data_IF_786497624175
#
_entry.id   IF_786497624175
#
_cell.length_a   1.000
_cell.length_b   1.000
_cell.length_c   1.000
_cell.angle_alpha   90.00
_cell.angle_beta   90.00
_cell.angle_gamma   90.00
#
_symmetry.space_group_name_H-M   'P 1'
#
loop_
_entity.id
_entity.type
_entity.pdbx_description
1 polymer ?
#
# COMPACT_ATOMS: atom_id res chain seq x y z
N UNK A 1 -12.28 28.96 14.85
CA UNK A 1 -13.21 28.59 13.72
C UNK A 1 -14.01 27.63 14.41
N UNK A 2 -15.11 27.75 14.53
CA UNK A 2 -16.41 26.49 14.54
C UNK A 2 -16.43 25.13 13.69
N UNK A 3 -16.52 24.63 14.63
CA UNK A 3 -16.42 22.73 14.32
C UNK A 3 -16.99 22.34 13.28
N UNK A 4 -18.26 23.29 12.87
CA UNK A 4 -18.90 22.89 12.07
C UNK A 4 -18.21 23.42 10.12
N UNK A 5 -17.29 24.31 10.44
CA UNK A 5 -16.61 24.61 8.92
C UNK A 5 -15.58 23.45 8.92
N UNK A 6 -14.90 22.80 9.80
CA UNK A 6 -13.77 22.12 9.81
C UNK A 6 -14.44 20.58 9.58
N UNK A 7 -15.76 20.03 9.54
CA UNK A 7 -16.44 19.24 9.63
C UNK A 7 -16.95 19.09 8.14
N UNK A 8 -17.67 20.30 7.49
CA UNK A 8 -17.93 20.69 6.41
C UNK A 8 -16.71 20.34 5.20
N UNK A 9 -15.18 21.32 5.47
CA UNK A 9 -13.84 20.99 4.95
C UNK A 9 -13.82 19.25 4.60
N UNK A 10 -14.14 18.62 5.83
CA UNK A 10 -14.00 17.12 5.87
C UNK A 10 -15.22 16.52 5.40
N UNK A 11 -15.85 16.79 5.06
CA UNK A 11 -16.69 16.44 3.84
C UNK A 11 -15.83 16.20 3.05
N UNK A 12 -15.02 15.27 2.84
CA UNK A 12 -14.33 14.49 1.28
C UNK A 12 -15.21 13.91 0.68
N UNK A 13 -15.78 14.94 -0.64
CA UNK A 13 -16.12 13.72 -1.91
C UNK A 13 -15.01 12.95 -1.80
N UNK A 14 -15.73 11.51 -2.12
CA UNK A 14 -15.19 10.44 -2.62
C UNK A 14 -14.10 10.64 -3.90
N UNK A 15 -12.88 10.39 -3.69
CA UNK A 15 -12.29 10.21 -4.25
C UNK A 15 -13.05 9.84 -6.17
N UNK A 16 -12.25 10.17 -7.24
CA UNK A 16 -13.21 9.70 -8.41
C UNK A 16 -13.19 8.37 -8.36
N UNK A 17 -11.57 8.14 -8.33
CA UNK A 17 -11.08 6.65 -8.75
C UNK A 17 -12.11 5.89 -7.73
N UNK A 18 -12.49 6.09 -6.35
CA UNK A 18 -13.17 4.87 -5.44
C UNK A 18 -14.76 5.06 -6.38
N UNK A 19 -15.24 5.61 -6.36
CA UNK A 19 -16.73 6.00 -6.89
C UNK A 19 -16.76 5.07 -8.61
N UNK A 20 -15.58 5.54 -9.25
CA UNK A 20 -15.21 4.48 -10.65
C UNK A 20 -15.28 3.11 -10.26
N UNK A 21 -14.18 2.62 -9.06
CA UNK A 21 -14.28 1.29 -8.39
C UNK A 21 -15.05 0.71 -8.28
N UNK A 22 -16.12 1.13 -7.56
CA UNK A 22 -17.70 1.03 -6.82
C UNK A 22 -18.75 0.42 -7.86
N UNK A 23 -18.50 1.43 -8.83
CA UNK A 23 -19.69 1.49 -9.89
C UNK A 23 -19.23 0.16 -11.15
N UNK A 24 -18.03 0.43 -11.13
CA UNK A 24 -17.58 -1.35 -12.11
C UNK A 24 -17.73 -2.27 -11.37
N UNK A 25 -17.52 -2.24 -9.78
CA UNK A 25 -17.40 -3.48 -9.10
C UNK A 25 -18.69 -4.10 -9.56
N UNK A 26 -19.78 -3.13 -9.24
CA UNK A 26 -21.01 -3.37 -9.14
C UNK A 26 -21.52 -3.87 -10.55
N UNK A 27 -21.09 -3.45 -11.32
CA UNK A 27 -21.76 -3.93 -12.79
C UNK A 27 -20.66 -5.45 -13.01
N UNK A 28 -19.67 -6.03 -12.39
CA UNK A 28 -18.90 -7.02 -12.02
C UNK A 28 -19.44 -8.13 -11.56
N UNK A 29 -19.94 -7.99 -10.45
CA UNK A 29 -20.82 -8.60 -9.22
C UNK A 29 -21.92 -9.29 -9.58
N UNK A 30 -22.84 -8.13 -10.30
CA UNK A 30 -24.57 -8.52 -10.82
C UNK A 30 -24.36 -9.13 -12.00
N UNK A 31 -23.41 -9.10 -12.76
CA UNK A 31 -22.93 -9.91 -13.79
C UNK A 31 -23.47 -9.06 -15.09
N UNK A 32 -23.54 -7.76 -15.22
CA UNK A 32 -23.91 -6.66 -16.23
C UNK A 32 -22.48 -6.73 -17.10
N UNK A 33 -21.59 -6.89 -16.61
CA UNK A 33 -19.65 -7.28 -17.10
C UNK A 33 -19.52 -8.72 -16.72
N UNK A 34 -18.69 -9.31 -17.38
CA UNK A 34 -18.22 -10.74 -17.28
C UNK A 34 -17.11 -10.25 -16.38
N UNK A 35 -17.00 -10.77 -15.22
CA UNK A 35 -15.94 -11.24 -13.99
C UNK A 35 -14.55 -11.32 -14.72
N UNK A 36 -13.87 -9.78 -14.41
CA UNK A 36 -12.47 -10.00 -14.21
C UNK A 36 -11.93 -9.20 -13.05
N UNK A 37 -10.51 -10.00 -12.89
CA UNK A 37 -9.83 -10.08 -11.78
C UNK A 37 -7.77 -9.84 -12.07
N UNK A 38 -7.99 -8.68 -11.02
CA UNK A 38 -6.28 -8.90 -10.67
C UNK A 38 -6.38 -8.98 -9.43
N UNK A 39 -5.26 -9.91 -9.35
CA UNK A 39 -5.11 -11.16 -8.12
C UNK A 39 -3.72 -10.66 -7.75
N UNK A 40 -3.29 -9.96 -6.48
CA UNK A 40 -2.18 -9.77 -5.42
C UNK A 40 -1.86 -11.37 -4.79
N UNK A 41 -1.13 -12.04 -5.06
CA UNK A 41 -1.10 -13.08 -4.55
C UNK A 41 0.49 -13.24 -3.48
N UNK A 42 0.64 -13.69 -2.51
CA UNK A 42 1.68 -13.65 -1.36
C UNK A 42 2.44 -14.92 -1.85
N UNK A 43 3.37 -14.61 -2.76
CA UNK A 43 4.28 -15.60 -3.64
C UNK A 43 5.89 -15.67 -3.37
N UNK A 44 6.21 -13.73 -2.29
CA UNK A 44 7.68 -13.64 -2.54
C UNK A 44 7.76 -14.08 -0.93
N UNK A 45 9.01 -13.51 -0.66
CA UNK A 45 10.03 -13.39 0.62
C UNK A 45 10.12 -12.28 0.74
N UNK A 46 9.62 -11.07 0.70
CA UNK A 46 9.50 -9.70 0.69
C UNK A 46 9.07 -9.16 1.87
N UNK A 47 9.00 -8.04 2.23
CA UNK A 47 8.80 -7.59 3.25
C UNK A 47 7.57 -6.86 3.33
N UNK A 48 6.85 -6.68 4.52
CA UNK A 48 5.08 -5.94 4.37
C UNK A 48 5.19 -4.74 3.64
N UNK A 49 6.12 -3.67 3.53
CA UNK A 49 6.01 -2.52 2.97
C UNK A 49 6.60 -2.88 1.23
N UNK A 50 7.28 -3.77 0.96
CA UNK A 50 7.29 -4.30 -0.28
C UNK A 50 5.83 -5.03 -1.06
N UNK A 51 5.06 -5.62 0.00
CA UNK A 51 3.68 -6.43 -0.28
C UNK A 51 2.43 -5.70 -0.42
N UNK A 52 2.82 -4.51 0.12
CA UNK A 52 1.77 -3.51 0.13
C UNK A 52 1.84 -2.61 -0.84
N UNK A 53 3.25 -2.47 -1.51
CA UNK A 53 3.64 -1.58 -3.24
C UNK A 53 3.20 -2.49 -4.08
N UNK A 54 3.49 -3.58 -4.41
CA UNK A 54 2.78 -5.01 -4.51
C UNK A 54 1.38 -4.31 -5.22
N UNK A 55 0.94 -4.71 -3.92
CA UNK A 55 -0.80 -4.77 -3.83
C UNK A 55 -1.34 -3.52 -4.31
N UNK A 56 -0.91 -2.07 -4.22
CA UNK A 56 -1.11 -0.62 -4.86
C UNK A 56 -0.65 -1.32 -6.50
N UNK A 57 0.51 -1.61 -7.15
CA UNK A 57 0.42 -1.71 -8.03
C UNK A 57 -0.93 -2.65 -9.07
N UNK A 58 -0.64 -3.77 -8.36
CA UNK A 58 -2.24 -4.45 -8.71
C UNK A 58 -3.66 -3.77 -8.61
N UNK A 59 -3.69 -3.19 -7.50
CA UNK A 59 -5.04 -2.12 -7.70
C UNK A 59 -4.91 -1.14 -8.85
N UNK A 60 -3.59 -0.35 -9.15
CA UNK A 60 -3.97 0.36 -10.22
C UNK A 60 -3.96 -0.28 -11.48
N UNK A 61 -3.56 -1.43 -11.90
CA UNK A 61 -3.84 -2.74 -12.93
C UNK A 61 -5.47 -3.01 -12.90
N UNK A 62 -5.52 -3.16 -12.07
CA UNK A 62 -7.44 -3.03 -11.61
C UNK A 62 -8.09 -2.14 -11.70
N UNK A 63 -7.48 -0.48 -11.85
CA UNK A 63 -8.33 0.96 -12.00
C UNK A 63 -8.12 0.61 -13.84
N UNK A 64 -7.31 0.60 -14.46
CA UNK A 64 -7.05 0.64 -15.58
C UNK A 64 -7.50 -0.04 -16.45
N UNK A 65 -7.68 -1.49 -15.84
CA UNK A 65 -8.06 -2.69 -16.86
C UNK A 65 -9.60 -2.53 -16.44
N UNK A 66 -10.15 -2.04 -16.03
CA UNK A 66 -11.48 -2.40 -15.26
C UNK A 66 -12.16 -3.76 -14.54
N UNK A 67 -11.53 -4.30 -13.66
CA UNK A 67 -11.10 -5.64 -13.17
C UNK A 67 -11.23 -5.10 -11.45
N UNK A 68 -12.07 -6.47 -10.79
CA UNK A 68 -12.03 -6.26 -9.72
C UNK A 68 -10.50 -6.22 -8.75
N UNK A 69 -10.06 -6.16 -8.01
CA UNK A 69 -8.84 -6.43 -7.26
C UNK A 69 -8.82 -7.19 -6.11
N UNK A 70 -8.13 -8.75 -5.86
CA UNK A 70 -8.59 -9.75 -5.23
C UNK A 70 -6.69 -9.51 -4.45
N UNK A 71 -7.28 -10.25 -3.20
CA UNK A 71 -5.60 -10.15 -1.87
C UNK A 71 -5.75 -11.73 -1.54
N UNK A 72 -4.62 -12.46 -2.03
CA UNK A 72 -4.27 -13.62 -1.23
C UNK A 72 -3.05 -13.33 -0.98
N UNK A 73 -3.32 -12.28 0.17
CA UNK A 73 -2.57 -11.97 1.58
C UNK A 73 -3.14 -11.79 3.25
N UNK A 74 -3.69 -13.03 3.35
CA UNK A 74 -3.77 -12.91 5.04
C UNK A 74 -4.03 -12.18 5.76
N UNK A 75 -2.52 -11.44 6.12
CA UNK A 75 -1.94 -10.28 6.73
C UNK A 75 -2.98 -9.27 6.73
N UNK A 76 -3.09 -8.59 5.04
CA UNK A 76 -3.61 -7.11 4.96
C UNK A 76 -4.87 -7.55 5.07
N UNK A 77 -5.61 -8.30 4.64
CA UNK A 77 -7.08 -8.67 5.45
C UNK A 77 -7.22 -9.00 6.89
N UNK A 78 -6.32 -9.20 7.69
CA UNK A 78 -6.54 -9.49 9.16
C UNK A 78 -6.17 -7.76 9.62
N UNK A 79 -4.95 -7.57 9.06
CA UNK A 79 -5.14 -5.58 9.37
C UNK A 79 -5.99 -4.45 8.86
N UNK A 80 -6.38 -5.05 7.48
CA UNK A 80 -7.60 -3.70 6.78
C UNK A 80 -8.55 -4.68 6.62
N UNK A 81 -10.01 -3.86 6.71
CA UNK A 81 -11.55 -4.27 6.18
C UNK A 81 -11.27 -4.02 4.68
N UNK A 82 -11.98 -4.43 3.97
CA UNK A 82 -12.47 -3.90 2.99
C UNK A 82 -13.59 -2.93 2.67
N UNK A 83 -13.70 -2.14 1.91
CA UNK A 83 -14.84 -0.61 2.12
C UNK A 83 -16.12 -1.85 2.18
N UNK A 84 -17.61 -1.13 2.46
CA UNK A 84 -18.75 -1.63 2.14
C UNK A 84 -18.64 -1.82 1.02
N UNK A 85 -20.02 -3.00 0.48
CA UNK A 85 -20.21 -3.41 -0.89
C UNK A 85 -18.91 -3.61 -1.85
N UNK A 86 -17.78 -3.74 -1.10
CA UNK A 86 -16.56 -4.42 -1.85
C UNK A 86 -15.89 -5.88 -1.11
N UNK A 87 -15.72 -6.28 -2.00
CA UNK A 87 -15.08 -7.95 -1.59
C UNK A 87 -13.55 -8.15 -1.91
N UNK A 88 -12.96 -8.20 -1.34
CA UNK A 88 -11.21 -8.37 -2.25
C UNK A 88 -10.79 -10.01 -1.42
N UNK A 89 -11.14 -10.50 -0.67
CA UNK A 89 -10.59 -11.96 -0.65
C UNK A 89 -10.68 -13.09 -1.56
N UNK A 90 -9.87 -13.15 -1.96
CA UNK A 90 -9.40 -14.14 -2.88
C UNK A 90 -10.27 -15.79 -2.71
N UNK A 91 -10.16 -16.25 -1.45
CA UNK A 91 -10.46 -17.28 -1.29
C UNK A 91 -12.06 -17.56 -1.65
N UNK A 92 -12.99 -16.40 -1.49
CA UNK A 92 -14.37 -16.08 -1.72
C UNK A 92 -14.63 -16.58 -3.33
N UNK A 93 -13.82 -16.14 -4.58
CA UNK A 93 -13.75 -16.39 -5.41
C UNK A 93 -12.55 -17.81 -6.06
N UNK A 94 -11.82 -18.11 -5.30
CA UNK A 94 -11.30 -19.09 -5.97
C UNK A 94 -12.14 -20.41 -6.39
N UNK A 95 -13.27 -20.55 -6.61
CA UNK A 95 -14.29 -21.47 -7.04
C UNK A 95 -13.91 -20.90 -8.98
N UNK A 96 -14.10 -20.12 -8.91
CA UNK A 96 -13.95 -19.10 -10.10
C UNK A 96 -12.73 -19.34 -11.28
N UNK A 97 -11.36 -19.58 -10.27
CA UNK A 97 -10.56 -19.94 -10.60
C UNK A 97 -9.58 -21.00 -11.65
N UNK A 98 -9.30 -20.78 -12.62
CA UNK A 98 -9.38 -22.27 -13.32
C UNK A 98 -7.84 -21.81 -14.15
N UNK A 99 -6.87 -22.70 -14.39
CA UNK A 99 -5.63 -22.40 -14.94
C UNK A 99 -5.52 -21.88 -16.32
N UNK A 100 -6.36 -22.12 -17.52
CA UNK A 100 -6.31 -21.86 -18.72
C UNK A 100 -7.34 -20.20 -18.44
N UNK A 101 -7.76 -19.57 -17.84
CA UNK A 101 -8.18 -18.23 -17.48
C UNK A 101 -7.11 -17.03 -16.86
N UNK A 102 -5.96 -17.83 -16.59
CA UNK A 102 -5.16 -16.70 -15.72
C UNK A 102 -3.76 -16.32 -16.96
N UNK A 103 -3.50 -15.08 -16.84
CA UNK A 103 -2.13 -14.54 -17.06
C UNK A 103 -1.23 -14.31 -15.57
N UNK A 104 0.38 -14.73 -15.91
CA UNK A 104 1.19 -14.07 -15.03
C UNK A 104 2.35 -12.86 -15.17
N UNK A 105 2.00 -11.75 -14.48
CA UNK A 105 3.19 -11.18 -14.62
C UNK A 105 4.03 -11.06 -13.62
N UNK A 106 5.39 -10.81 -14.19
CA UNK A 106 6.42 -10.86 -13.14
C UNK A 106 7.46 -9.86 -14.19
N UNK A 107 7.31 -8.21 -14.04
CA UNK A 107 7.87 -7.45 -14.76
C UNK A 107 9.03 -7.41 -14.18
N UNK A 108 9.23 -7.61 -12.68
CA UNK A 108 10.87 -7.65 -12.34
C UNK A 108 11.71 -8.27 -13.49
N UNK A 109 11.46 -9.87 -13.65
CA UNK A 109 12.20 -10.36 -13.95
C UNK A 109 12.00 -10.78 -15.67
N UNK A 110 10.84 -10.30 -15.97
CA UNK A 110 10.58 -9.81 -17.75
C UNK A 110 10.61 -8.90 -18.45
N UNK A 111 11.76 -8.25 -18.60
CA UNK A 111 11.54 -6.92 -19.20
C UNK A 111 10.61 -6.07 -20.53
N UNK A 112 10.24 -7.13 -20.82
CA UNK A 112 9.54 -7.33 -22.03
C UNK A 112 7.73 -6.78 -21.48
N UNK A 113 7.46 -7.93 -20.18
CA UNK A 113 6.32 -7.68 -19.46
C UNK A 113 6.38 -5.73 -19.25
N UNK A 114 7.12 -5.43 -19.18
CA UNK A 114 7.68 -4.00 -17.90
C UNK A 114 7.06 -3.25 -19.59
N UNK A 115 7.83 -3.73 -20.73
CA UNK A 115 7.40 -2.34 -21.70
C UNK A 115 5.77 -2.51 -22.20
N UNK A 116 5.58 -3.85 -22.14
CA UNK A 116 3.99 -4.11 -22.58
C UNK A 116 3.29 -3.39 -21.51
N UNK A 117 3.59 -3.19 -20.33
CA UNK A 117 3.17 -2.73 -19.53
C UNK A 117 2.73 -0.71 -19.40
N UNK A 118 4.11 -0.24 -20.33
CA UNK A 118 4.36 0.86 -20.34
C UNK A 118 3.81 1.24 -21.54
N UNK A 119 3.19 0.41 -22.65
CA UNK A 119 3.20 0.92 -24.23
C UNK A 119 1.89 0.17 -24.77
N UNK A 120 1.33 -0.95 -24.17
CA UNK A 120 0.02 -1.17 -24.54
C UNK A 120 -1.25 -1.25 -24.31
N UNK A 121 -1.86 -1.70 -24.56
CA UNK A 121 -3.98 -1.11 -24.25
C UNK A 121 -3.53 -2.73 -23.39
N UNK A 122 -3.38 -2.43 -22.07
CA UNK A 122 -3.82 -4.01 -21.65
C UNK A 122 -4.88 -4.37 -21.16
N UNK A 123 -6.30 -3.97 -21.55
CA UNK A 123 -7.07 -4.61 -21.77
C UNK A 123 -7.38 -5.67 -22.48
N UNK A 124 -6.66 -5.34 -24.06
CA UNK A 124 -6.37 -6.09 -24.90
C UNK A 124 -5.23 -7.46 -24.88
N UNK A 125 -3.89 -6.86 -24.03
CA UNK A 125 -3.00 -7.68 -23.90
C UNK A 125 -3.22 -8.81 -22.62
N UNK A 126 -3.99 -8.45 -22.05
CA UNK A 126 -4.54 -9.24 -20.90
C UNK A 126 -6.11 -9.50 -21.21
N UNK A 127 -6.56 -10.58 -21.96
CA UNK A 127 -7.47 -11.22 -22.11
C UNK A 127 -8.29 -12.06 -21.29
N UNK A 128 -7.87 -12.83 -20.27
CA UNK A 128 -7.75 -13.69 -19.13
C UNK A 128 -8.38 -13.21 -17.88
N UNK A 129 -9.22 -14.19 -17.58
CA UNK A 129 -10.29 -13.24 -16.50
C UNK A 129 -9.77 -13.52 -15.29
N UNK A 130 -7.94 -13.29 -15.00
CA UNK A 130 -7.38 -13.46 -13.97
C UNK A 130 -6.25 -13.11 -14.58
N UNK A 131 -5.67 -11.98 -13.83
CA UNK A 131 -3.56 -11.50 -14.02
C UNK A 131 -3.77 -11.41 -12.53
N UNK A 132 -2.82 -12.54 -12.24
CA UNK A 132 -1.43 -12.99 -11.26
C UNK A 132 -0.23 -12.35 -11.07
N UNK A 133 -0.29 -11.60 -9.58
CA UNK A 133 0.94 -11.06 -9.23
C UNK A 133 1.07 -11.17 -8.14
N UNK A 134 2.72 -11.80 -7.92
CA UNK A 134 3.45 -12.55 -7.08
C UNK A 134 4.48 -11.98 -6.29
N UNK A 135 4.90 -10.76 -6.51
CA UNK A 135 6.21 -9.98 -6.27
C UNK A 135 5.84 -8.44 -5.39
N UNK A 136 6.67 -7.96 -4.45
CA UNK A 136 6.34 -6.87 -3.53
C UNK A 136 7.55 -6.41 -4.72
N UNK A 137 7.71 -6.34 -5.80
CA UNK A 137 7.97 -5.04 -6.89
C UNK A 137 7.03 -4.72 -7.20
N UNK A 138 7.44 -2.90 -7.82
CA UNK A 138 6.34 -2.35 -8.68
C UNK A 138 6.46 -2.23 -9.82
N UNK A 139 5.35 -2.58 -10.35
CA UNK A 139 5.49 -1.93 -11.92
C UNK A 139 4.33 -0.72 -12.37
N UNK A 140 4.02 -0.15 -11.31
CA UNK A 140 3.00 1.19 -11.45
C UNK A 140 3.69 2.27 -11.86
N UNK A 141 5.14 2.49 -12.09
CA UNK A 141 5.76 3.50 -12.73
C UNK A 141 5.37 3.15 -14.21
N UNK A 142 5.73 1.95 -14.60
CA UNK A 142 5.25 1.14 -16.04
C UNK A 142 3.52 1.68 -16.99
N UNK A 143 2.52 1.75 -15.90
CA UNK A 143 1.27 2.07 -16.43
C UNK A 143 1.08 3.03 -15.91
N UNK A 144 1.35 4.14 -15.06
CA UNK A 144 1.59 5.76 -14.92
C UNK A 144 2.09 6.50 -16.52
N UNK A 145 2.77 5.38 -16.92
CA UNK A 145 3.62 6.12 -18.19
C UNK A 145 2.83 5.86 -19.31
N UNK A 146 1.89 4.56 -18.94
CA UNK A 146 1.46 4.24 -20.13
C UNK A 146 0.12 5.11 -21.25
N UNK A 147 0.62 5.23 -22.48
CA UNK A 147 0.11 6.76 -23.27
C UNK A 147 -2.01 5.92 -23.61
N UNK A 148 -2.23 5.10 -23.40
CA UNK A 148 -3.35 4.32 -23.77
C UNK A 148 -4.08 4.59 -21.95
N UNK A 149 -3.45 4.53 -20.88
CA UNK A 149 -4.71 5.34 -19.73
C UNK A 149 -4.03 6.60 -19.25
N UNK A 150 -3.37 7.61 -19.94
CA UNK A 150 -3.16 8.89 -19.57
C UNK A 150 -4.15 9.82 -18.90
N UNK A 151 -5.76 9.86 -20.03
CA UNK A 151 -6.93 9.83 -19.69
C UNK A 151 -7.35 9.42 -18.90
N UNK A 152 -7.60 8.04 -18.58
CA UNK A 152 -8.52 7.31 -17.87
C UNK A 152 -7.68 7.89 -16.41
N UNK A 153 -6.34 7.71 -16.42
CA UNK A 153 -5.49 8.18 -15.04
C UNK A 153 -6.13 9.56 -14.99
N UNK A 154 -6.17 10.48 -15.69
CA UNK A 154 -6.38 11.96 -15.63
C UNK A 154 -8.10 12.33 -14.97
N UNK A 155 -8.96 11.45 -15.21
CA UNK A 155 -9.90 11.07 -14.97
C UNK A 155 -9.93 10.90 -13.41
N UNK A 156 -9.77 9.56 -13.31
CA UNK A 156 -9.55 8.63 -11.61
C UNK A 156 -8.56 9.79 -11.07
N UNK A 157 -7.74 10.20 -11.03
CA UNK A 157 -7.09 10.83 -10.18
C UNK A 157 -6.96 12.39 -10.37
N UNK A 158 -7.73 13.09 -10.98
CA UNK A 158 -8.05 14.33 -11.31
C UNK A 158 -6.41 15.28 -11.68
N UNK A 159 -6.78 16.53 -11.89
CA UNK A 159 -5.67 17.25 -12.13
C UNK A 159 -4.39 17.01 -11.10
N UNK A 160 -5.05 16.16 -10.17
CA UNK A 160 -3.49 16.22 -9.19
C UNK A 160 -3.06 14.54 -9.56
N UNK A 161 -3.34 14.18 -10.87
CA UNK A 161 -2.64 13.19 -11.31
C UNK A 161 -1.06 13.81 -11.99
N UNK A 162 -0.32 14.50 -10.54
CA UNK A 162 1.38 15.91 -11.08
C UNK A 162 2.12 14.44 -10.62
N UNK A 163 1.64 12.92 -9.92
CA UNK A 163 3.03 12.32 -9.73
C UNK A 163 2.49 10.94 -9.67
N UNK A 164 3.59 10.34 -9.81
CA UNK A 164 3.15 8.45 -9.54
C UNK A 164 3.19 8.04 -7.56
N UNK A 165 3.71 9.51 -6.89
CA UNK A 165 3.64 9.46 -5.95
C UNK A 165 2.51 9.57 -4.99
N UNK A 166 1.50 10.47 -5.50
CA UNK A 166 0.63 10.92 -5.25
C UNK A 166 -0.64 10.01 -5.83
N UNK A 167 -0.58 9.36 -6.67
CA UNK A 167 -1.39 8.33 -7.29
C UNK A 167 -1.34 7.48 -6.31
N UNK A 168 -0.09 6.26 -6.01
CA UNK A 168 0.27 5.72 -5.11
C UNK A 168 -0.44 5.78 -3.76
N UNK A 169 -0.05 7.01 -3.49
CA UNK A 169 -0.68 7.20 -1.97
C UNK A 169 -1.81 7.59 -1.38
N UNK A 170 -2.41 7.57 -3.19
CA UNK A 170 -4.06 7.74 -2.60
C UNK A 170 -4.73 6.59 -2.70
N UNK A 171 -4.09 5.54 -3.47
CA UNK A 171 -4.54 3.90 -3.58
C UNK A 171 -4.19 3.24 -2.15
N UNK A 172 -2.78 3.34 -1.59
CA UNK A 172 -2.82 3.41 -0.62
C UNK A 172 -3.47 3.45 0.73
N UNK A 173 -3.72 5.14 0.57
CA UNK A 173 -4.90 5.37 1.68
C UNK A 173 -5.68 4.89 1.38
N UNK A 174 -6.58 4.56 0.37
CA UNK A 174 -7.80 3.96 0.49
C UNK A 174 -8.11 2.26 0.90
N UNK A 175 -6.80 1.73 0.42
CA UNK A 175 -6.53 0.28 1.06
C UNK A 175 -6.48 -0.11 2.12
N UNK A 176 -5.67 0.98 2.71
CA UNK A 176 -5.79 1.30 4.74
C UNK A 176 -6.72 1.75 5.15
N UNK A 177 -8.18 2.18 4.94
CA UNK A 177 -8.70 3.11 5.18
C UNK A 177 -9.40 3.03 6.57
N UNK A 178 -9.82 1.42 6.30
CA UNK A 178 -10.57 0.62 7.58
C UNK A 178 -9.81 -0.15 8.14
N UNK A 179 -9.13 0.34 9.08
CA UNK A 179 -8.22 -0.64 10.11
C UNK A 179 -8.82 -1.32 11.09
N UNK A 180 -8.76 -2.59 11.02
CA UNK A 180 -9.37 -3.26 12.18
C UNK A 180 -9.56 -3.42 13.60
N UNK A 181 -10.35 -3.30 13.84
CA UNK A 181 -10.66 -3.07 15.65
C UNK A 181 -9.60 -3.24 16.91
N UNK A 182 -8.59 -4.40 16.42
CA UNK A 182 -7.88 -4.96 16.85
C UNK A 182 -7.35 -4.44 16.44
N UNK A 183 -6.44 -3.74 15.42
CA UNK A 183 -5.06 -3.62 15.03
C UNK A 183 -5.48 -1.61 15.62
N UNK A 184 -5.97 -1.66 15.52
CA UNK A 184 -6.71 0.62 16.17
C UNK A 184 -5.92 0.24 17.51
N UNK A 185 -6.78 -0.50 18.29
CA UNK A 185 -6.94 -0.93 19.84
C UNK A 185 -5.49 -1.17 20.15
N UNK A 186 -4.72 -2.09 19.25
CA UNK A 186 -3.18 -2.38 19.42
C UNK A 186 -2.42 -0.74 19.60
N UNK A 187 -2.45 -0.25 18.46
CA UNK A 187 -1.67 1.56 18.74
C UNK A 187 -1.96 2.34 19.37
N UNK A 188 -3.47 2.36 19.73
CA UNK A 188 -3.88 3.47 20.40
C UNK A 188 -2.99 3.01 21.97
N UNK A 189 -3.08 1.49 22.28
CA UNK A 189 -2.42 0.66 23.14
C UNK A 189 -1.13 1.52 23.28
N UNK A 190 0.08 1.38 22.05
CA UNK A 190 1.64 1.51 22.47
C UNK A 190 1.29 2.94 22.35
N UNK A 191 0.54 3.75 21.55
CA UNK A 191 0.63 5.18 21.39
C UNK A 191 0.86 5.78 23.16
N UNK A 192 -0.68 4.99 24.05
CA UNK A 192 -0.58 5.74 25.61
C UNK A 192 0.90 5.08 26.30
N UNK A 193 0.98 3.95 25.83
CA UNK A 193 2.35 3.42 26.34
C UNK A 193 3.65 4.24 26.14
N UNK A 194 3.71 4.85 24.97
CA UNK A 194 4.49 6.03 24.42
C UNK A 194 4.55 7.53 25.02
N UNK A 195 3.59 7.91 25.85
CA UNK A 195 3.02 8.75 25.69
C UNK A 195 3.02 9.94 24.89
N UNK A 196 2.34 9.23 23.94
CA UNK A 196 2.31 10.03 22.38
C UNK A 196 0.97 10.74 22.58
N UNK A 197 0.50 12.08 22.52
CA UNK A 197 -1.11 11.91 22.41
C UNK A 197 -1.16 12.90 21.28
N UNK A 198 -2.44 13.03 20.74
CA UNK A 198 -2.76 14.02 19.64
C UNK A 198 -2.35 15.77 19.66
N UNK A 199 -2.26 15.88 20.86
CA UNK A 199 -1.79 17.51 21.46
C UNK A 199 -0.24 17.84 21.08
N UNK A 200 0.92 16.87 21.09
CA UNK A 200 2.05 17.08 21.27
C UNK A 200 2.82 17.37 20.04
N UNK A 201 3.62 18.24 19.11
CA UNK A 201 4.43 18.24 18.38
C UNK A 201 5.16 17.15 18.41
N UNK A 202 4.98 15.99 17.07
CA UNK A 202 5.13 14.49 17.59
C UNK A 202 6.35 14.45 16.53
N UNK A 203 7.85 14.10 16.79
CA UNK A 203 8.40 13.98 15.19
C UNK A 203 9.17 12.22 15.31
N UNK A 204 8.62 11.83 14.48
CA UNK A 204 8.93 10.44 13.89
C UNK A 204 10.42 10.22 12.58
N UNK A 205 11.35 9.63 13.32
CA UNK A 205 12.02 9.34 12.77
C UNK A 205 12.33 7.73 12.47
N UNK A 206 12.11 7.15 11.45
CA UNK A 206 12.30 6.04 10.83
C UNK A 206 13.95 5.66 10.58
N UNK A 207 14.63 4.69 10.66
CA UNK A 207 15.84 4.41 10.25
C UNK A 207 15.91 3.12 9.54
N UNK A 208 16.16 2.84 8.48
CA UNK A 208 16.45 1.37 7.88
C UNK A 208 18.01 1.31 7.55
N UNK A 209 18.83 0.39 7.99
CA UNK A 209 19.89 0.20 7.85
C UNK A 209 20.34 -1.06 7.14
N UNK A 210 20.45 -1.01 6.02
CA UNK A 210 20.95 -2.46 5.44
C UNK A 210 22.72 -2.76 5.54
N UNK A 211 22.66 -3.56 5.97
CA UNK A 211 24.27 -4.12 6.43
C UNK A 211 24.20 -5.27 5.80
N UNK A 212 25.33 -5.72 5.51
CA UNK A 212 26.35 -6.76 5.12
C UNK A 212 27.36 -6.97 5.92
N UNK A 213 26.82 -7.89 6.63
CA UNK A 213 28.21 -8.56 7.48
C UNK A 213 29.71 -9.06 6.69
N UNK A 214 29.64 -8.87 5.54
CA UNK A 214 31.09 -9.43 5.09
C UNK A 214 31.65 -8.45 4.27
N UNK A 215 31.16 -7.08 4.70
CA UNK A 215 31.58 -5.69 3.92
C UNK A 215 32.26 -4.85 5.09
N UNK A 216 32.05 -5.14 6.56
CA UNK A 216 32.28 -3.95 7.35
C UNK A 216 32.62 -4.07 8.71
N UNK A 217 33.56 -3.17 9.20
CA UNK A 217 33.69 -3.89 10.87
C UNK A 217 32.46 -3.00 11.87
N UNK A 218 32.41 -3.87 12.48
CA UNK A 218 31.11 -3.46 13.47
C UNK A 218 31.28 -2.08 14.40
N UNK A 219 32.07 -1.81 14.19
CA UNK A 219 32.75 -0.12 14.86
C UNK A 219 32.29 0.90 14.49
N UNK A 220 31.39 0.54 12.86
CA UNK A 220 30.71 2.18 12.48
C UNK A 220 29.42 2.17 12.87
N UNK A 221 28.75 0.63 13.05
CA UNK A 221 27.55 0.87 13.33
C UNK A 221 27.38 1.48 14.70
N UNK A 222 28.24 0.87 15.75
CA UNK A 222 28.41 1.21 17.19
C UNK A 222 28.62 3.04 17.29
N UNK A 223 29.22 3.42 16.59
CA UNK A 223 29.46 4.98 16.58
C UNK A 223 28.45 5.59 15.88
N UNK A 224 27.86 4.90 14.71
CA UNK A 224 26.42 5.51 14.37
C UNK A 224 25.40 5.94 14.92
N UNK A 225 24.91 4.65 16.12
CA UNK A 225 24.08 4.40 16.72
C UNK A 225 24.45 5.52 17.95
N UNK A 226 25.34 5.60 18.81
CA UNK A 226 25.81 6.29 19.74
C UNK A 226 25.71 7.95 19.04
N UNK A 227 25.89 7.90 18.33
CA UNK A 227 25.67 9.52 17.34
C UNK A 227 24.13 9.66 17.50
N UNK A 228 23.33 8.81 16.97
CA UNK A 228 22.22 9.10 16.99
C UNK A 228 21.35 9.48 18.16
N UNK A 229 21.95 8.55 19.56
CA UNK A 229 21.58 8.40 20.55
C UNK A 229 21.97 9.95 21.21
N UNK A 230 23.02 10.23 21.04
CA UNK A 230 23.31 11.68 21.36
C UNK A 230 22.39 12.68 20.97
N UNK A 231 22.16 12.67 19.73
CA UNK A 231 21.59 13.76 18.87
C UNK A 231 20.11 13.88 19.41
N UNK A 232 19.47 12.64 20.17
CA UNK A 232 18.07 12.73 20.26
C UNK A 232 18.02 13.03 21.92
N UNK A 233 19.48 12.42 22.88
CA UNK A 233 18.94 12.90 23.93
C UNK A 233 19.68 14.29 24.29
N UNK A 234 20.55 14.99 23.48
CA UNK A 234 21.02 16.37 23.66
C UNK A 234 20.36 16.96 22.87
N UNK A 235 19.81 17.05 21.89
CA UNK A 235 19.70 18.34 20.91
C UNK A 235 17.65 18.21 21.06
N UNK A 236 17.32 17.08 20.88
CA UNK A 236 16.05 17.26 20.75
C UNK A 236 15.70 17.24 22.56
N UNK A 237 15.85 16.81 23.03
CA UNK A 237 15.63 17.35 24.70
C UNK A 237 15.85 18.80 25.44
N UNK A 238 16.38 19.63 24.54
CA UNK A 238 16.00 20.75 24.70
C UNK A 238 14.64 21.29 24.27
N UNK A 239 13.78 20.44 23.47
CA UNK A 239 12.62 20.93 22.70
C UNK A 239 11.77 20.40 24.36
N UNK A 240 11.69 19.90 25.12
CA UNK A 240 10.48 18.69 25.72
C UNK A 240 11.32 18.45 27.36
N UNK A 241 10.82 19.93 28.14
CA UNK A 241 11.10 20.20 29.76
C UNK A 241 9.68 19.18 30.45
N UNK A 242 9.71 17.61 30.31
CA UNK A 242 9.31 16.70 31.14
C UNK A 242 9.30 15.40 30.43
N UNK A 243 10.35 14.61 31.26
CA UNK A 243 10.23 13.17 30.68
C UNK A 243 11.56 12.71 30.02
N UNK A 244 11.84 11.33 30.90
CA UNK A 244 13.12 10.47 30.01
C UNK A 244 12.34 9.08 29.27
N UNK A 245 13.11 9.75 27.86
CA UNK A 245 12.47 8.70 27.04
C UNK A 245 13.10 6.91 27.65
N UNK A 246 12.05 6.20 27.31
CA UNK A 246 12.30 5.17 27.01
C UNK A 246 12.26 4.00 26.17
N UNK A 247 13.74 3.67 25.74
CA UNK A 247 14.19 3.02 24.61
C UNK A 247 13.53 1.60 24.52
N UNK A 248 12.28 1.35 23.65
CA UNK A 248 12.10 -0.01 23.71
C UNK A 248 13.10 -1.00 22.74
N UNK A 249 14.06 -1.74 23.06
CA UNK A 249 14.21 -2.54 22.02
C UNK A 249 13.56 -3.86 22.58
N UNK A 250 13.22 -4.19 20.84
CA UNK A 250 12.81 -5.65 20.96
C UNK A 250 13.81 -6.61 21.81
N UNK A 251 13.04 -7.93 22.43
CA UNK A 251 13.39 -8.84 22.91
C UNK A 251 14.63 -9.45 21.99
N UNK A 252 16.12 -9.42 22.00
CA UNK A 252 17.09 -10.20 21.04
C UNK A 252 16.56 -11.71 21.71
N UNK A 253 15.77 -12.36 20.94
CA UNK A 253 15.56 -14.09 21.63
C UNK A 253 16.95 -14.54 21.26
N UNK A 254 18.04 -15.31 22.37
CA UNK A 254 19.11 -16.12 21.77
C UNK A 254 19.08 -17.01 20.95
N UNK A 255 19.15 -17.16 19.46
CA UNK A 255 19.11 -18.27 18.50
C UNK A 255 20.10 -19.17 19.33
#
# INVERSE_FOLDING_TARGET
MPQTQMQELLAKTEPNFVAAYRQNYQKLIDGTLPKRFVVYQDGDCTGWGNKLRGICSAFLLALVTDRILLIDYPLMLEYFDPPAGIEWDFAKYKVLFREESKAYIDPCHKPEEMEMLANANLTAAFPETFIIHEQGNTFDKAIVANPFYAAKLGRLFGDRYTSRRETIGQIAQFLMQKPSGWFVKAVEQKKAQLGLSNNCATIAVQFRVFYDDRLANLKYLESFVSKLHHLVENEFKILSRSQPLQFLSPPIEPT
#
